data_IF_643707713577
#
_entry.id   IF_643707713577
#
_cell.length_a   1.000
_cell.length_b   1.000
_cell.length_c   1.000
_cell.angle_alpha   90.00
_cell.angle_beta   90.00
_cell.angle_gamma   90.00
#
_symmetry.space_group_name_H-M   'P 1'
#
loop_
_entity.id
_entity.type
_entity.pdbx_description
1 polymer ?
#
# COMPACT_ATOMS: atom_id res chain seq x y z
N UNK A 1 -44.28 -22.19 23.22
CA UNK A 1 -42.72 -21.47 23.77
C UNK A 1 -42.58 -20.78 21.76
N UNK A 2 -42.25 -20.05 21.94
CA UNK A 2 -41.69 -19.37 20.94
C UNK A 2 -40.38 -18.63 21.04
N UNK A 3 -39.31 -19.20 19.98
CA UNK A 3 -38.08 -18.71 20.29
C UNK A 3 -37.75 -17.20 20.20
N UNK A 4 -37.33 -16.05 20.77
CA UNK A 4 -37.00 -14.79 20.66
C UNK A 4 -35.91 -14.34 19.10
N UNK A 5 -36.12 -14.26 18.17
CA UNK A 5 -35.49 -14.22 17.21
C UNK A 5 -34.23 -13.03 17.84
N UNK A 6 -33.03 -12.86 17.68
CA UNK A 6 -31.35 -11.89 17.86
C UNK A 6 -31.62 -10.98 16.84
N UNK A 7 -32.17 -9.95 17.02
CA UNK A 7 -32.52 -8.75 16.31
C UNK A 7 -30.84 -8.01 16.67
N UNK A 8 -29.90 -8.22 14.88
CA UNK A 8 -28.73 -7.42 14.95
C UNK A 8 -29.32 -6.14 14.62
N UNK A 9 -28.65 -5.25 15.10
CA UNK A 9 -28.98 -3.71 14.70
C UNK A 9 -28.21 -3.90 13.46
N UNK A 10 -29.50 -3.45 12.52
CA UNK A 10 -28.86 -3.04 11.26
C UNK A 10 -28.55 -1.58 11.17
N UNK A 11 -27.34 -1.03 11.47
CA UNK A 11 -26.74 0.44 11.42
C UNK A 11 -25.77 0.16 10.84
N UNK A 12 -26.18 0.11 8.94
CA UNK A 12 -25.76 0.41 8.01
C UNK A 12 -25.26 1.82 8.12
N UNK A 13 -24.13 2.09 7.90
CA UNK A 13 -23.71 3.75 8.04
C UNK A 13 -23.69 3.66 6.64
N UNK A 14 -24.81 5.28 6.79
CA UNK A 14 -25.37 5.69 5.57
C UNK A 14 -24.13 7.04 5.55
N UNK A 15 -23.92 7.13 4.35
CA UNK A 15 -22.80 8.60 4.23
C UNK A 15 -24.11 9.46 3.98
N UNK A 16 -23.36 10.75 5.03
CA UNK A 16 -23.90 11.56 4.59
C UNK A 16 -24.07 12.51 3.41
N UNK A 17 -23.37 12.52 2.58
CA UNK A 17 -23.26 12.53 1.03
C UNK A 17 -24.46 11.75 -0.06
N UNK A 18 -25.05 12.09 -0.75
CA UNK A 18 -25.76 11.56 -1.22
C UNK A 18 -25.60 11.84 -3.11
N UNK A 19 -25.03 10.53 -3.40
CA UNK A 19 -23.87 10.27 -4.75
C UNK A 19 -25.21 10.37 -5.98
N UNK A 20 -25.00 11.74 -6.74
CA UNK A 20 -25.75 11.90 -7.47
C UNK A 20 -25.30 11.37 -8.86
N UNK A 21 -26.65 10.32 -9.28
CA UNK A 21 -27.22 9.47 -10.24
C UNK A 21 -26.20 7.76 -9.66
N UNK A 22 -26.70 6.84 -10.62
CA UNK A 22 -26.61 5.53 -10.04
C UNK A 22 -25.63 4.95 -10.01
N UNK A 23 -25.14 4.67 -8.32
CA UNK A 23 -23.96 3.92 -8.11
C UNK A 23 -23.74 2.74 -8.87
N UNK A 24 -24.25 1.90 -9.26
CA UNK A 24 -24.09 0.54 -9.89
C UNK A 24 -23.26 0.63 -11.72
N UNK A 25 -23.14 2.17 -11.95
CA UNK A 25 -22.26 2.27 -13.12
C UNK A 25 -20.64 2.58 -12.45
N UNK A 26 -20.65 3.23 -11.31
CA UNK A 26 -19.58 2.91 -10.85
C UNK A 26 -18.19 2.03 -10.56
N UNK A 27 -18.60 0.91 -10.31
CA UNK A 27 -18.32 -0.39 -9.97
C UNK A 27 -17.50 -1.01 -11.40
N UNK A 28 -18.31 -0.84 -12.70
CA UNK A 28 -18.51 -1.46 -13.76
C UNK A 28 -17.34 -1.12 -14.85
N UNK A 29 -17.08 -0.07 -14.96
CA UNK A 29 -16.17 0.51 -15.96
C UNK A 29 -14.77 0.38 -14.88
N UNK A 30 -13.70 -0.41 -15.58
CA UNK A 30 -12.13 -0.23 -15.24
C UNK A 30 -11.86 1.69 -15.21
N UNK A 31 -11.40 1.94 -13.51
CA UNK A 31 -11.06 2.95 -13.44
C UNK A 31 -9.47 3.11 -14.05
N UNK A 32 -8.89 3.96 -14.80
CA UNK A 32 -7.95 4.28 -14.89
C UNK A 32 -6.80 4.71 -14.22
N UNK A 33 -6.26 3.75 -13.45
CA UNK A 33 -5.01 3.29 -12.81
C UNK A 33 -3.96 3.91 -13.36
N UNK A 34 -4.10 4.40 -14.70
CA UNK A 34 -2.32 4.36 -15.21
C UNK A 34 -2.02 5.73 -14.86
N UNK A 35 -0.48 5.35 -13.80
CA UNK A 35 0.05 5.96 -13.27
C UNK A 35 0.35 7.72 -14.07
N UNK A 36 0.03 8.44 -13.39
CA UNK A 36 -0.22 10.11 -14.30
C UNK A 36 0.70 11.04 -13.54
N UNK A 37 1.46 11.83 -14.44
CA UNK A 37 2.21 12.65 -13.68
C UNK A 37 1.00 13.87 -13.58
N UNK A 38 1.38 14.19 -12.14
CA UNK A 38 0.63 15.56 -11.27
C UNK A 38 0.62 16.75 -12.63
N UNK A 39 -0.63 17.33 -12.72
CA UNK A 39 -0.40 18.36 -13.83
C UNK A 39 0.39 19.99 -13.03
N UNK A 40 0.97 19.52 -12.07
CA UNK A 40 1.78 20.60 -11.54
C UNK A 40 3.81 19.97 -11.60
N UNK A 41 3.45 18.39 -12.42
CA UNK A 41 4.98 17.99 -12.45
C UNK A 41 5.80 18.95 -13.22
N UNK A 42 6.84 19.15 -12.88
CA UNK A 42 8.21 19.60 -14.13
C UNK A 42 7.87 19.46 -15.44
N UNK A 43 7.64 20.00 -16.46
CA UNK A 43 7.73 19.37 -18.32
C UNK A 43 8.62 18.95 -18.51
N UNK A 44 8.38 17.56 -19.00
CA UNK A 44 9.37 16.59 -19.70
C UNK A 44 9.36 15.33 -18.40
N UNK A 45 8.80 15.14 -17.13
CA UNK A 45 8.82 14.23 -15.92
C UNK A 45 8.00 13.07 -16.63
N UNK A 46 8.46 12.16 -17.14
CA UNK A 46 7.53 10.78 -17.79
C UNK A 46 7.86 10.22 -16.19
N UNK A 47 6.88 9.17 -15.62
CA UNK A 47 6.73 8.72 -14.75
C UNK A 47 8.16 7.26 -15.56
N UNK A 48 8.64 6.58 -14.76
CA UNK A 48 9.26 5.45 -15.18
C UNK A 48 8.44 4.48 -15.41
N UNK A 49 8.25 3.84 -16.79
CA UNK A 49 7.41 2.68 -17.15
C UNK A 49 8.15 1.83 -16.91
N UNK A 50 7.64 0.94 -15.79
CA UNK A 50 8.59 -0.25 -15.36
C UNK A 50 8.27 -1.53 -16.43
N UNK A 51 8.83 -1.23 -17.54
CA UNK A 51 9.32 -2.19 -18.59
C UNK A 51 10.87 -1.63 -19.47
N UNK A 52 11.80 -1.26 -19.02
CA UNK A 52 12.59 -1.13 -20.13
C UNK A 52 13.83 -1.83 -19.20
N UNK A 53 14.12 -3.51 -19.80
CA UNK A 53 14.99 -4.05 -20.17
C UNK A 53 16.02 -3.31 -20.92
N UNK A 54 16.61 -3.06 -20.51
CA UNK A 54 17.89 -2.87 -21.46
C UNK A 54 19.57 -2.95 -20.46
N UNK A 55 19.94 -4.54 -20.93
CA UNK A 55 20.90 -4.68 -20.11
C UNK A 55 22.33 -4.13 -21.74
N UNK A 56 22.94 -3.27 -21.49
CA UNK A 56 23.97 -2.73 -22.05
C UNK A 56 24.66 -1.39 -21.98
N UNK A 57 25.76 -1.54 -21.36
CA UNK A 57 27.15 -0.53 -21.73
C UNK A 57 26.90 1.26 -21.35
N UNK A 58 26.75 1.33 -20.50
CA UNK A 58 26.93 3.34 -19.76
C UNK A 58 27.58 2.94 -18.72
N UNK A 59 28.27 2.38 -18.03
CA UNK A 59 29.24 2.81 -17.01
C UNK A 59 30.46 3.51 -16.88
N UNK A 60 30.18 4.32 -17.31
CA UNK A 60 30.85 5.77 -17.15
C UNK A 60 30.26 7.56 -17.06
N UNK A 61 31.00 8.01 -15.95
CA UNK A 61 29.93 9.36 -15.94
C UNK A 61 28.67 9.07 -14.68
N UNK A 62 29.42 9.28 -13.39
CA UNK A 62 28.33 9.91 -12.20
C UNK A 62 27.10 8.67 -11.39
N UNK A 63 27.91 7.17 -11.48
CA UNK A 63 27.56 6.30 -10.37
C UNK A 63 27.93 6.63 -8.92
N UNK A 64 27.53 8.41 -8.53
CA UNK A 64 27.91 8.75 -7.46
C UNK A 64 26.35 9.02 -6.69
N UNK A 65 24.69 8.24 -7.26
CA UNK A 65 23.45 8.88 -6.91
C UNK A 65 22.91 7.72 -6.26
N UNK A 66 23.82 6.48 -6.66
CA UNK A 66 22.80 5.03 -5.97
C UNK A 66 23.76 4.70 -4.60
N UNK A 67 22.72 4.85 -4.02
CA UNK A 67 23.22 4.63 -2.38
C UNK A 67 23.09 3.18 -2.23
N UNK A 68 23.80 2.00 -2.44
CA UNK A 68 23.49 0.82 -1.60
C UNK A 68 22.89 0.70 -0.69
N UNK A 69 21.95 -0.75 -0.34
CA UNK A 69 20.92 -0.73 0.85
C UNK A 69 22.63 -1.07 2.20
N UNK A 70 23.43 -1.75 1.89
CA UNK A 70 24.53 -2.21 2.23
C UNK A 70 25.42 -1.17 3.01
N UNK A 71 25.11 0.09 2.40
CA UNK A 71 25.94 1.66 3.37
C UNK A 71 24.84 2.70 3.64
N UNK A 72 23.57 2.12 3.41
CA UNK A 72 22.76 2.92 4.59
C UNK A 72 23.55 2.72 5.98
N UNK A 73 23.00 4.08 6.50
CA UNK A 73 22.93 3.79 8.46
C UNK A 73 21.94 2.52 9.22
N UNK A 74 22.59 2.37 9.60
CA UNK A 74 21.86 1.21 10.93
C UNK A 74 19.90 1.63 10.82
N UNK A 75 20.30 2.84 11.29
CA UNK A 75 18.64 2.96 11.60
C UNK A 75 17.81 3.36 10.51
N UNK A 76 18.33 3.11 9.26
CA UNK A 76 17.81 3.36 8.05
C UNK A 76 17.88 1.67 7.28
N UNK A 77 18.44 0.69 7.34
CA UNK A 77 18.21 -0.65 7.40
C UNK A 77 16.93 -0.93 7.81
N UNK A 78 16.38 -1.99 7.57
CA UNK A 78 15.09 -2.64 7.70
C UNK A 78 15.21 -4.02 8.50
N UNK A 79 14.81 -3.97 10.04
CA UNK A 79 15.12 -5.03 10.74
C UNK A 79 14.77 -6.28 10.19
N UNK A 80 15.45 -7.10 10.19
CA UNK A 80 14.61 -8.71 10.05
C UNK A 80 14.30 -9.34 11.34
N UNK A 81 13.07 -9.12 11.23
CA UNK A 81 12.13 -9.66 12.47
C UNK A 81 12.65 -11.31 12.89
N UNK A 82 12.96 -10.76 14.66
CA UNK A 82 12.90 -12.25 15.17
C UNK A 82 12.10 -12.97 15.61
N UNK A 83 12.67 -14.16 15.59
CA UNK A 83 11.80 -15.11 15.94
C UNK A 83 10.77 -14.87 16.61
N UNK A 84 10.49 -14.60 17.98
CA UNK A 84 10.34 -13.71 19.12
C UNK A 84 8.86 -12.67 17.80
N UNK A 85 9.31 -12.01 17.70
CA UNK A 85 8.78 -10.99 16.76
C UNK A 85 7.15 -11.68 16.07
N UNK A 86 8.00 -12.71 15.29
CA UNK A 86 7.12 -13.44 14.11
C UNK A 86 6.09 -14.23 15.39
N UNK A 87 6.13 -14.74 16.66
CA UNK A 87 5.11 -15.92 16.98
C UNK A 87 4.36 -14.83 17.56
N UNK A 88 4.64 -13.61 17.84
CA UNK A 88 4.22 -12.54 18.65
C UNK A 88 3.09 -12.16 17.33
N UNK A 89 3.49 -11.43 16.45
CA UNK A 89 2.55 -11.17 14.66
C UNK A 89 1.24 -12.62 14.91
N UNK A 90 1.99 -14.08 14.83
CA UNK A 90 1.26 -15.41 14.23
C UNK A 90 0.26 -15.29 15.24
N UNK A 91 0.86 -15.01 16.29
CA UNK A 91 -0.21 -15.30 17.73
C UNK A 91 -1.30 -14.21 17.92
N UNK A 92 -0.97 -13.17 17.00
CA UNK A 92 -2.21 -11.55 17.49
C UNK A 92 -1.37 -10.93 18.25
N UNK A 93 -0.25 -11.01 19.32
CA UNK A 93 -0.20 -10.13 20.25
C UNK A 93 -0.98 -11.01 21.59
N UNK A 94 -1.70 -12.34 21.41
CA UNK A 94 -1.85 -12.96 22.61
C UNK A 94 -0.87 -13.40 23.70
N UNK A 95 0.49 -13.71 23.33
CA UNK A 95 1.18 -14.13 24.37
C UNK A 95 1.93 -12.95 25.40
N UNK A 96 1.78 -11.84 24.96
CA UNK A 96 2.57 -10.22 25.70
C UNK A 96 1.40 -10.52 26.72
N UNK A 97 1.44 -10.59 27.86
CA UNK A 97 0.92 -10.78 28.85
C UNK A 97 2.20 -10.36 29.84
N UNK A 98 2.47 -9.36 30.30
CA UNK A 98 2.51 -8.34 30.73
C UNK A 98 2.98 -9.18 31.92
N UNK A 99 4.72 -8.98 32.95
CA UNK A 99 5.21 -8.67 33.68
C UNK A 99 5.93 -7.67 34.39
#
# INVERSE_FOLDING_TARGET
MIPSKIRFALQKHVPLIKFLGPRSKLHKEPVDNTPKPHPAAPKGSSLPSASQESIANNRSVNQKLVIEYSELPEKYKRKILTFEEIETIESGGAYLINY
#
